data_IF_808665086225
#
_entry.id   IF_808665086225
#
_cell.length_a   1.000
_cell.length_b   1.000
_cell.length_c   1.000
_cell.angle_alpha   90.00
_cell.angle_beta   90.00
_cell.angle_gamma   90.00
#
_symmetry.space_group_name_H-M   'P 1'
#
loop_
_entity.id
_entity.type
_entity.pdbx_description
1 polymer ?
#
# COMPACT_ATOMS: atom_id res chain seq x y z
N UNK A 1 3.51 -15.34 35.73
CA UNK A 1 3.30 -14.87 34.57
C UNK A 1 4.07 -14.74 32.88
N UNK A 2 3.40 -16.03 32.77
CA UNK A 2 4.41 -15.39 31.31
C UNK A 2 4.27 -14.82 30.60
N UNK A 3 6.06 -14.51 30.47
CA UNK A 3 6.91 -13.56 29.68
C UNK A 3 5.87 -13.28 28.05
N UNK A 4 4.83 -12.95 27.61
CA UNK A 4 4.20 -12.80 26.39
C UNK A 4 4.54 -12.43 25.37
N UNK A 5 5.36 -13.19 24.51
CA UNK A 5 6.15 -13.33 23.31
C UNK A 5 5.81 -12.20 22.54
N UNK A 6 6.44 -11.10 21.94
CA UNK A 6 6.03 -10.27 21.42
C UNK A 6 5.18 -10.37 19.93
N UNK A 7 5.32 -11.51 19.49
CA UNK A 7 4.95 -12.34 18.23
C UNK A 7 3.26 -12.73 18.43
N UNK A 8 3.11 -13.04 19.96
CA UNK A 8 1.52 -13.72 20.84
C UNK A 8 0.59 -12.32 20.52
N UNK A 9 1.55 -11.02 21.25
CA UNK A 9 0.60 -10.39 21.32
C UNK A 9 0.50 -9.43 20.11
N UNK A 10 1.23 -9.19 18.84
CA UNK A 10 1.29 -8.95 17.46
C UNK A 10 0.28 -9.80 16.72
N UNK A 11 0.15 -11.43 17.09
CA UNK A 11 -1.03 -12.07 16.79
C UNK A 11 -2.13 -11.88 17.07
N UNK A 12 -2.79 -11.92 18.22
CA UNK A 12 -4.04 -11.27 19.10
C UNK A 12 -4.26 -10.16 18.24
N UNK A 13 -3.42 -9.12 18.67
CA UNK A 13 -3.76 -7.82 17.69
C UNK A 13 -4.44 -7.83 16.17
N UNK A 14 -3.82 -8.67 15.42
CA UNK A 14 -4.14 -8.89 14.38
C UNK A 14 -5.28 -9.16 14.05
N UNK A 15 -5.88 -10.28 14.99
CA UNK A 15 -6.80 -11.51 14.97
C UNK A 15 -8.04 -10.38 14.93
N UNK A 16 -7.73 -9.63 16.74
CA UNK A 16 -8.62 -8.27 16.45
C UNK A 16 -8.96 -7.31 15.33
N UNK A 17 -8.26 -6.99 14.80
CA UNK A 17 -7.98 -5.84 13.79
C UNK A 17 -8.73 -6.66 12.71
N UNK A 18 -8.68 -8.42 12.26
CA UNK A 18 -9.45 -8.61 11.09
C UNK A 18 -11.04 -8.77 11.46
N UNK A 19 -11.01 -9.51 12.75
CA UNK A 19 -12.30 -9.52 13.63
C UNK A 19 -13.42 -8.28 13.58
N UNK A 20 -12.58 -7.21 13.65
CA UNK A 20 -13.41 -5.46 13.64
C UNK A 20 -13.90 -5.49 12.05
N UNK A 21 -12.43 -5.49 11.24
CA UNK A 21 -13.00 -5.49 10.06
C UNK A 21 -14.03 -5.96 9.31
N UNK A 22 -13.97 -7.77 9.61
CA UNK A 22 -15.16 -8.26 8.90
C UNK A 22 -16.06 -8.40 9.49
N UNK A 23 -16.55 -7.87 10.57
CA UNK A 23 -17.76 -7.52 11.48
C UNK A 23 -18.53 -6.15 11.42
N UNK A 24 -17.60 -5.33 10.07
CA UNK A 24 -17.75 -3.85 10.06
C UNK A 24 -17.83 -4.00 8.77
N UNK A 25 -18.53 -3.54 7.50
CA UNK A 25 -18.55 -3.59 5.75
C UNK A 25 -17.79 -2.11 5.80
N UNK A 26 -18.56 -1.40 6.38
CA UNK A 26 -18.30 0.01 6.26
C UNK A 26 -16.92 0.66 6.30
N UNK A 27 -16.09 -0.29 7.02
CA UNK A 27 -14.33 -0.33 7.39
C UNK A 27 -13.35 -0.98 6.04
N UNK A 28 -14.43 -2.01 5.65
CA UNK A 28 -13.81 -2.75 4.18
C UNK A 28 -14.04 -2.66 2.93
N UNK A 29 -15.24 -2.07 2.94
CA UNK A 29 -15.97 -1.52 1.55
C UNK A 29 -15.12 -0.52 1.10
N UNK A 30 -14.55 0.66 1.35
CA UNK A 30 -14.15 1.86 0.90
C UNK A 30 -12.85 1.45 0.24
N UNK A 31 -12.17 0.42 0.85
CA UNK A 31 -10.36 0.26 0.32
C UNK A 31 -10.88 -0.80 -0.68
N UNK A 32 -11.52 -1.50 -1.24
CA UNK A 32 -11.75 -2.69 -2.07
C UNK A 32 -12.70 -1.70 -3.35
N UNK A 33 -13.47 -1.09 -2.49
CA UNK A 33 -14.55 -0.47 -4.06
C UNK A 33 -13.19 0.85 -4.38
N UNK A 34 -12.66 1.53 -4.06
CA UNK A 34 -11.93 2.39 -4.93
C UNK A 34 -10.84 1.72 -5.53
N UNK A 35 -10.03 1.26 -5.02
CA UNK A 35 -9.17 0.38 -6.15
C UNK A 35 -9.51 -0.23 -7.59
N UNK A 36 -11.05 -0.90 -6.84
CA UNK A 36 -11.83 -1.62 -8.22
C UNK A 36 -12.46 -0.84 -9.06
N UNK A 37 -12.99 0.62 -8.91
CA UNK A 37 -13.77 1.28 -9.46
C UNK A 37 -12.67 2.17 -9.99
N UNK A 38 -11.58 2.60 -9.58
CA UNK A 38 -10.03 2.32 -10.93
C UNK A 38 -9.76 1.65 -12.14
N UNK A 39 -9.52 0.71 -11.35
CA UNK A 39 -9.57 -0.43 -12.34
C UNK A 39 -10.64 -0.60 -13.22
N UNK A 40 -11.60 -0.66 -13.16
CA UNK A 40 -13.02 -1.31 -13.84
C UNK A 40 -13.34 -0.09 -15.12
N UNK A 41 -12.81 0.93 -14.59
CA UNK A 41 -13.19 2.58 -15.27
C UNK A 41 -12.09 2.17 -15.98
N UNK A 42 -11.01 2.58 -15.33
CA UNK A 42 -9.93 2.89 -16.59
C UNK A 42 -9.91 1.75 -17.68
N UNK A 43 -9.30 0.04 -17.23
CA UNK A 43 -9.37 -0.71 -17.52
C UNK A 43 -10.81 -0.49 -19.04
N UNK A 44 -11.76 -0.24 -18.89
CA UNK A 44 -12.51 -0.13 -19.62
C UNK A 44 -12.65 0.75 -20.16
N UNK A 45 -12.53 1.89 -19.77
CA UNK A 45 -12.50 3.08 -20.72
C UNK A 45 -11.63 3.90 -21.55
N UNK A 46 -10.44 3.39 -20.90
CA UNK A 46 -9.19 3.38 -22.00
C UNK A 46 -8.59 2.72 -22.63
N UNK A 47 -9.19 1.74 -22.89
CA UNK A 47 -8.71 0.27 -23.77
C UNK A 47 -8.30 0.51 -25.02
N UNK A 48 -8.74 1.80 -25.55
CA UNK A 48 -8.57 2.23 -26.82
C UNK A 48 -7.01 3.06 -26.90
N UNK A 49 -6.24 3.06 -25.47
CA UNK A 49 -5.06 3.66 -25.64
C UNK A 49 -3.86 3.01 -25.97
N UNK A 50 -4.38 1.13 -26.01
CA UNK A 50 -3.05 0.48 -26.41
C UNK A 50 -2.98 0.65 -28.20
N UNK A 51 -3.56 1.21 -29.05
CA UNK A 51 -3.56 1.58 -30.23
C UNK A 51 -2.67 3.21 -30.40
N UNK A 52 -2.45 3.95 -29.12
CA UNK A 52 -1.58 5.19 -29.52
C UNK A 52 -0.18 4.74 -29.86
N UNK A 53 0.13 5.18 -31.10
CA UNK A 53 1.81 5.58 -31.02
C UNK A 53 2.56 5.48 -30.08
N UNK A 54 4.10 4.41 -29.61
CA UNK A 54 4.35 4.97 -28.47
C UNK A 54 4.13 3.95 -27.13
N UNK A 55 2.80 3.54 -26.95
CA UNK A 55 2.34 2.36 -26.04
C UNK A 55 2.98 1.03 -26.39
N UNK A 56 3.64 0.82 -26.40
CA UNK A 56 4.30 -1.10 -26.37
C UNK A 56 4.19 -1.26 -25.30
N UNK A 57 3.24 -2.23 -24.77
CA UNK A 57 2.79 -3.24 -23.74
C UNK A 57 2.43 -4.15 -24.50
N UNK A 58 2.62 -5.25 -24.51
CA UNK A 58 2.46 -6.76 -24.68
C UNK A 58 1.00 -6.83 -24.12
N UNK A 59 0.94 -7.14 -22.87
CA UNK A 59 -0.24 -7.69 -21.86
C UNK A 59 -1.54 -6.73 -21.99
N UNK A 60 -1.42 -5.54 -23.05
CA UNK A 60 -2.23 -4.84 -22.91
C UNK A 60 -2.86 -3.82 -22.20
N UNK A 61 -3.78 -2.81 -22.65
CA UNK A 61 -4.10 -1.58 -21.10
C UNK A 61 -4.42 -2.26 -19.91
N UNK A 62 -5.11 -3.52 -20.14
CA UNK A 62 -5.86 -4.10 -18.85
C UNK A 62 -4.59 -4.24 -17.56
N UNK A 63 -3.69 -5.14 -18.02
CA UNK A 63 -2.27 -5.53 -17.36
C UNK A 63 -1.54 -3.87 -16.73
N UNK A 64 -1.58 -3.48 -17.55
CA UNK A 64 -0.33 -1.79 -17.63
C UNK A 64 -1.41 -1.14 -16.78
N UNK A 65 -2.56 -0.91 -16.45
CA UNK A 65 -3.79 -0.29 -15.39
C UNK A 65 -3.13 -1.11 -14.29
N UNK A 66 -3.35 -2.76 -13.86
CA UNK A 66 -3.53 -3.16 -12.84
C UNK A 66 -2.41 -3.07 -12.31
N UNK A 67 -1.39 -3.06 -12.15
CA UNK A 67 0.14 -2.82 -11.72
C UNK A 67 0.10 -1.67 -11.57
N UNK A 68 -0.34 -0.40 -11.18
CA UNK A 68 -0.98 0.67 -10.80
C UNK A 68 -1.89 0.80 -10.08
N UNK A 69 -2.96 -0.01 -10.29
CA UNK A 69 -4.14 -0.09 -9.01
C UNK A 69 -3.83 -1.15 -7.82
N UNK A 70 -3.00 -2.16 -8.50
CA UNK A 70 -2.41 -2.96 -7.30
C UNK A 70 -1.51 -2.74 -6.44
N UNK A 71 -0.65 -1.74 -6.87
CA UNK A 71 0.45 -0.36 -5.85
C UNK A 71 -0.57 0.51 -5.08
N UNK A 72 -1.51 0.94 -5.48
CA UNK A 72 -2.37 1.96 -5.41
C UNK A 72 -3.18 1.19 -3.79
N UNK A 73 -4.07 0.08 -3.97
CA UNK A 73 -4.53 -0.83 -3.50
C UNK A 73 -3.47 -0.98 -1.86
N UNK A 74 -2.35 -0.86 -2.26
CA UNK A 74 -1.11 -1.19 -0.93
C UNK A 74 -0.93 -0.04 -0.49
N UNK A 75 -0.38 0.60 -1.06
CA UNK A 75 -0.39 2.41 -0.35
C UNK A 75 -1.65 2.87 0.20
N UNK A 76 -2.67 2.55 -0.13
CA UNK A 76 -3.96 2.54 0.94
C UNK A 76 -4.41 2.02 2.01
N UNK A 77 -4.33 0.30 1.57
CA UNK A 77 -4.43 -0.35 2.79
C UNK A 77 -3.30 -0.14 3.83
N UNK A 78 -2.19 0.89 3.51
CA UNK A 78 -1.52 1.10 4.94
C UNK A 78 -1.76 1.79 5.49
N UNK A 79 -2.22 3.25 4.84
CA UNK A 79 -2.71 4.26 5.39
C UNK A 79 -3.99 3.97 6.08
N UNK A 80 -5.02 2.91 5.59
CA UNK A 80 -6.28 2.96 6.24
C UNK A 80 -6.03 1.52 8.11
N UNK A 81 -5.08 1.13 7.36
CA UNK A 81 -4.41 0.40 9.26
C UNK A 81 -3.81 1.79 10.11
N UNK A 82 -3.36 2.83 9.97
CA UNK A 82 -3.16 4.30 10.57
C UNK A 82 -4.30 4.78 10.93
N UNK A 83 -5.82 4.66 10.02
CA UNK A 83 -6.72 4.81 11.14
C UNK A 83 -7.12 4.22 11.82
N UNK A 84 -7.12 2.74 12.22
CA UNK A 84 -7.53 1.74 12.85
C UNK A 84 -6.11 2.59 14.16
N UNK A 85 -5.35 2.33 13.89
CA UNK A 85 -4.15 2.91 15.08
C UNK A 85 -4.78 4.42 15.66
N UNK A 86 -5.21 5.34 14.97
CA UNK A 86 -5.56 6.32 15.31
C UNK A 86 -6.93 6.26 16.14
N UNK A 87 -7.64 5.59 16.02
CA UNK A 87 -9.29 5.25 16.60
C UNK A 87 -8.37 4.29 17.89
N UNK A 88 -7.75 3.89 17.72
CA UNK A 88 -7.59 2.95 19.15
C UNK A 88 -6.63 3.69 20.13
N UNK A 89 -6.21 4.59 19.64
CA UNK A 89 -5.55 6.14 20.51
C UNK A 89 -6.83 7.01 20.79
N UNK A 90 -7.57 7.17 20.05
CA UNK A 90 -8.56 7.91 20.42
C UNK A 90 -9.78 7.38 21.50
N UNK A 91 -10.12 6.17 21.52
CA UNK A 91 -10.69 5.07 22.48
C UNK A 91 -9.86 4.57 23.77
N UNK A 92 -8.54 4.99 23.88
CA UNK A 92 -7.76 4.65 24.96
C UNK A 92 -7.42 3.40 25.15
N UNK A 93 -7.57 2.78 24.43
CA UNK A 93 -7.22 1.00 23.55
C UNK A 93 -5.65 1.28 23.54
N UNK A 94 -5.31 1.79 22.47
CA UNK A 94 -4.10 1.75 22.43
C UNK A 94 -2.65 2.77 23.59
N UNK A 95 -3.04 3.21 24.78
CA UNK A 95 -2.72 3.35 25.91
C UNK A 95 -2.81 2.40 26.95
N UNK A 96 -4.22 2.09 26.73
CA UNK A 96 -3.58 0.77 27.98
C UNK A 96 -2.81 -0.38 27.39
N UNK A 97 -2.89 -0.78 26.10
CA UNK A 97 -1.98 -1.45 25.53
C UNK A 97 -0.19 -1.42 25.76
N UNK A 98 -0.21 -0.07 25.20
CA UNK A 98 1.33 0.48 25.56
C UNK A 98 1.61 0.22 27.26
N UNK A 99 0.55 0.47 28.22
CA UNK A 99 0.81 0.22 29.55
C UNK A 99 1.54 -1.39 29.97
N UNK A 100 0.93 -1.96 29.39
CA UNK A 100 0.20 -3.11 29.76
C UNK A 100 1.50 -3.86 28.79
N UNK A 101 1.93 -3.72 28.06
CA UNK A 101 2.39 -4.72 26.66
C UNK A 101 4.22 -4.34 27.47
N UNK A 102 4.93 -5.70 27.61
CA UNK A 102 6.27 -5.96 27.96
C UNK A 102 6.83 -6.03 26.62
N UNK A 103 6.99 -5.77 25.57
CA UNK A 103 7.34 -5.32 24.53
C UNK A 103 6.80 -4.49 23.29
N UNK A 104 6.77 -3.41 23.05
CA UNK A 104 5.83 -2.36 21.90
C UNK A 104 6.10 -2.25 20.82
N UNK A 105 7.71 -3.33 20.65
CA UNK A 105 7.42 -3.00 19.07
C UNK A 105 6.32 -4.48 18.74
N UNK A 106 5.59 -5.53 19.80
CA UNK A 106 4.24 -6.15 19.41
C UNK A 106 3.05 -5.73 18.81
N UNK A 107 2.73 -4.17 19.14
CA UNK A 107 1.62 -3.47 18.45
C UNK A 107 1.97 -2.80 17.48
N UNK A 108 3.12 -2.21 16.95
CA UNK A 108 3.19 -2.08 15.46
C UNK A 108 3.80 -3.27 14.60
N UNK A 109 3.75 -4.44 15.14
CA UNK A 109 3.81 -5.86 14.17
C UNK A 109 2.57 -6.43 14.20
N UNK A 110 1.91 -6.62 15.42
CA UNK A 110 0.54 -6.91 14.76
C UNK A 110 -0.56 -5.88 14.40
N UNK A 111 -0.36 -4.20 13.78
CA UNK A 111 -0.79 -3.71 13.01
C UNK A 111 -0.49 -3.64 11.35
N UNK A 112 0.60 -4.36 11.55
CA UNK A 112 1.35 -4.94 10.20
C UNK A 112 0.95 -6.11 9.72
N UNK A 113 0.82 -7.12 10.59
CA UNK A 113 0.18 -8.08 10.27
C UNK A 113 -1.29 -7.79 9.63
N UNK A 114 -1.87 -7.19 10.35
CA UNK A 114 -3.68 -6.73 9.77
C UNK A 114 -3.50 -6.34 8.92
N UNK A 115 -2.41 -5.29 8.65
CA UNK A 115 -2.62 -4.55 7.08
C UNK A 115 -2.11 -5.63 6.15
N UNK A 116 -1.43 -6.26 6.25
CA UNK A 116 -0.84 -7.28 5.42
C UNK A 116 -2.20 -8.15 4.77
N UNK A 117 -2.46 -8.39 5.99
CA UNK A 117 -3.91 -9.87 6.20
C UNK A 117 -5.17 -9.00 4.81
N UNK A 118 -5.58 -8.15 5.36
CA UNK A 118 -6.44 -7.42 4.50
C UNK A 118 -5.75 -6.83 3.08
N UNK A 119 -4.77 -6.16 3.03
CA UNK A 119 -4.44 -5.38 1.56
C UNK A 119 -4.18 -7.16 0.81
N UNK A 120 -3.45 -8.35 1.28
CA UNK A 120 -3.67 -9.81 0.52
C UNK A 120 -5.17 -10.23 0.13
N UNK A 121 -6.14 -9.70 0.98
CA UNK A 121 -7.71 -9.86 0.65
C UNK A 121 -8.27 -9.47 -0.64
N UNK A 122 -8.05 -7.81 -0.87
CA UNK A 122 -7.78 -7.01 -1.32
C UNK A 122 -7.35 -7.65 -2.53
N UNK A 123 -5.87 -7.83 -3.01
CA UNK A 123 -5.22 -7.98 -4.21
C UNK A 123 -5.93 -9.07 -4.62
N UNK A 124 -6.20 -10.08 -4.00
CA UNK A 124 -6.89 -11.29 -4.75
C UNK A 124 -7.60 -11.22 -5.17
N UNK A 125 -9.33 -10.57 -4.72
CA UNK A 125 -9.95 -9.96 -5.17
C UNK A 125 -9.52 -8.58 -6.53
N UNK A 126 -8.60 -7.66 -6.49
CA UNK A 126 -8.70 -7.38 -7.87
C UNK A 126 -7.74 -8.35 -8.71
N UNK A 127 -7.03 -9.25 -8.44
CA UNK A 127 -6.29 -9.84 -9.08
C UNK A 127 -7.51 -11.20 -9.90
N UNK A 128 -8.40 -11.76 -9.28
CA UNK A 128 -9.40 -11.91 -9.65
C UNK A 128 -10.31 -11.55 -10.92
N UNK A 129 -10.53 -10.29 -10.37
CA UNK A 129 -11.79 -8.96 -11.23
C UNK A 129 -10.40 -9.29 -12.90
N UNK A 130 -9.15 -8.37 -12.53
CA UNK A 130 -8.22 -8.50 -13.30
C UNK A 130 -8.18 -9.35 -14.90
N UNK A 131 -8.05 -10.51 -14.11
CA UNK A 131 -8.26 -11.22 -14.83
C UNK A 131 -9.10 -11.80 -15.60
N UNK A 132 -10.43 -11.81 -15.13
CA UNK A 132 -11.80 -11.98 -15.79
C UNK A 132 -11.89 -10.55 -17.10
N UNK A 133 -11.57 -9.84 -16.16
CA UNK A 133 -11.68 -8.14 -17.45
C UNK A 133 -10.32 -8.75 -18.29
N UNK A 134 -9.73 -9.89 -18.61
CA UNK A 134 -8.85 -10.02 -19.57
C UNK A 134 -7.56 -9.29 -19.92
N UNK A 135 -6.85 -9.51 -17.90
CA UNK A 135 -5.40 -9.43 -18.06
C UNK A 135 -4.85 -10.46 -18.40
N UNK A 136 -3.67 -10.09 -19.09
CA UNK A 136 -3.15 -11.32 -19.47
C UNK A 136 -1.73 -11.26 -18.57
N UNK A 137 -1.01 -11.99 -18.54
CA UNK A 137 0.17 -12.16 -17.57
C UNK A 137 1.61 -13.03 -18.37
N UNK A 138 2.30 -11.67 -18.88
CA UNK A 138 3.15 -12.57 -19.90
C UNK A 138 4.56 -12.98 -18.74
N UNK A 139 4.58 -12.62 -17.88
CA UNK A 139 5.83 -12.91 -16.59
C UNK A 139 5.58 -14.12 -16.30
N UNK A 140 6.56 -14.71 -15.65
CA UNK A 140 6.45 -16.04 -14.97
C UNK A 140 6.72 -15.84 -13.72
N UNK A 141 6.43 -17.04 -12.87
CA UNK A 141 5.77 -17.63 -11.23
C UNK A 141 6.89 -16.35 -10.55
N UNK A 142 7.96 -16.04 -10.96
CA UNK A 142 9.28 -15.41 -10.09
C UNK A 142 9.01 -13.64 -10.46
N UNK A 143 8.14 -13.21 -11.98
CA UNK A 143 8.04 -12.08 -11.72
C UNK A 143 6.80 -11.62 -11.27
N UNK A 144 5.58 -12.51 -11.63
CA UNK A 144 4.72 -12.55 -10.25
C UNK A 144 4.85 -12.00 -9.04
N UNK A 145 6.01 -12.93 -8.20
CA UNK A 145 6.29 -12.95 -7.27
C UNK A 145 6.82 -11.54 -6.34
N UNK A 146 8.04 -11.06 -7.66
CA UNK A 146 8.79 -9.63 -7.48
C UNK A 146 7.88 -8.40 -7.61
N UNK A 147 6.68 -8.74 -8.06
CA UNK A 147 5.59 -7.29 -8.72
C UNK A 147 4.59 -7.41 -6.86
N UNK A 148 4.08 -9.25 -6.55
CA UNK A 148 3.69 -8.26 -5.27
C UNK A 148 4.27 -8.40 -4.36
N UNK A 149 5.91 -8.84 -4.59
CA UNK A 149 6.74 -8.25 -2.98
C UNK A 149 6.97 -6.63 -3.04
N UNK A 150 6.99 -6.02 -4.33
CA UNK A 150 7.28 -4.84 -4.51
C UNK A 150 5.61 -4.05 -3.79
N UNK A 151 4.57 -4.37 -4.28
CA UNK A 151 3.92 -4.01 -3.53
C UNK A 151 3.02 -4.39 -1.99
N UNK A 152 3.63 -5.33 -1.66
CA UNK A 152 3.67 -5.62 -0.20
C UNK A 152 4.65 -5.11 0.55
N UNK A 153 5.81 -4.54 0.24
CA UNK A 153 6.43 -3.47 0.67
C UNK A 153 5.88 -2.18 1.32
N UNK A 154 5.11 -1.78 -0.12
CA UNK A 154 4.79 -0.44 -0.37
C UNK A 154 3.54 -0.68 0.65
N UNK A 155 3.13 -1.53 1.09
CA UNK A 155 2.05 -1.63 2.24
C UNK A 155 2.25 -0.99 3.12
N UNK A 156 3.49 -2.02 3.58
CA UNK A 156 4.34 -1.42 4.83
C UNK A 156 4.33 -0.01 4.88
N UNK A 157 5.27 0.09 3.40
CA UNK A 157 5.88 1.52 3.97
C UNK A 157 4.43 2.50 4.32
N UNK A 158 3.22 2.62 3.55
CA UNK A 158 2.26 3.01 3.64
C UNK A 158 1.74 3.11 5.05
N UNK A 159 1.29 2.10 5.78
CA UNK A 159 1.69 1.12 6.98
C UNK A 159 2.64 2.46 8.00
N UNK A 160 3.99 2.52 7.87
CA UNK A 160 4.95 3.25 8.66
C UNK A 160 4.79 4.25 8.99
N UNK A 161 4.43 5.10 7.45
CA UNK A 161 3.95 6.58 7.40
C UNK A 161 2.73 7.13 8.10
N UNK A 162 1.74 6.18 8.02
CA UNK A 162 0.56 6.38 8.62
C UNK A 162 0.41 6.06 10.17
N UNK A 163 1.17 5.18 10.64
CA UNK A 163 1.82 5.04 11.73
C UNK A 163 2.09 6.40 12.68
N UNK A 164 3.16 6.90 12.11
CA UNK A 164 4.27 8.16 12.64
C UNK A 164 3.07 9.46 12.28
N UNK A 165 1.91 9.33 11.60
CA UNK A 165 1.26 10.08 12.04
C UNK A 165 0.09 10.08 13.16
N UNK A 166 -0.68 9.27 12.79
CA UNK A 166 -1.71 8.14 14.15
C UNK A 166 -0.85 8.52 15.19
N UNK A 167 0.52 8.64 15.72
CA UNK A 167 1.00 8.17 16.73
C UNK A 167 1.53 9.51 17.57
N UNK A 168 1.58 10.76 16.64
CA UNK A 168 1.89 12.04 16.61
C UNK A 168 0.56 12.46 17.08
N UNK A 169 -0.74 12.55 16.19
CA UNK A 169 -2.33 13.58 16.50
C UNK A 169 -2.99 12.49 17.49
N UNK A 170 -2.45 11.11 17.62
CA UNK A 170 -3.87 10.61 18.24
C UNK A 170 -5.37 10.68 17.94
N UNK A 171 -5.72 11.19 17.16
CA UNK A 171 -6.87 11.58 16.61
C UNK A 171 -7.32 10.88 14.95
N UNK A 172 -8.40 10.55 14.69
CA UNK A 172 -9.03 9.81 13.38
C UNK A 172 -9.17 11.08 12.20
N UNK A 173 -9.02 12.76 12.92
CA UNK A 173 -9.32 14.07 12.17
C UNK A 173 -8.16 14.24 11.42
N UNK A 174 -6.58 13.66 11.79
CA UNK A 174 -5.18 13.56 11.28
C UNK A 174 -5.47 12.52 9.85
N UNK A 175 -6.65 12.43 9.79
CA UNK A 175 -6.91 11.33 7.98
C UNK A 175 -6.23 11.86 7.01
N UNK A 176 -6.91 13.21 6.39
CA UNK A 176 -6.08 13.90 5.06
C UNK A 176 -5.17 13.87 5.49
N UNK A 177 -4.06 14.25 6.76
CA UNK A 177 -2.54 14.30 6.95
C UNK A 177 -2.05 12.42 5.94
N UNK A 178 -2.83 11.91 6.03
CA UNK A 178 -2.00 10.52 6.43
C UNK A 178 -2.94 10.14 4.90
N UNK A 179 -3.38 10.56 4.24
CA UNK A 179 -3.82 10.46 2.66
C UNK A 179 -3.30 11.79 1.65
N UNK A 180 -3.29 12.58 2.37
CA UNK A 180 -3.00 13.36 0.72
C UNK A 180 -1.72 13.32 0.26
N UNK A 181 -0.55 13.07 1.24
CA UNK A 181 0.52 12.91 0.36
C UNK A 181 0.74 11.59 -0.56
N UNK A 182 0.11 10.03 -0.13
CA UNK A 182 -0.34 9.38 -0.42
C UNK A 182 -0.81 9.42 -1.99
N UNK A 183 -1.68 10.36 -2.44
CA UNK A 183 -3.06 10.72 -3.39
C UNK A 183 -1.68 11.41 -4.49
N UNK A 184 -1.14 12.56 -3.82
CA UNK A 184 -0.13 13.71 -4.54
C UNK A 184 0.67 12.23 -4.94
N UNK A 185 1.42 11.37 -4.84
CA UNK A 185 2.49 10.15 -4.91
C UNK A 185 1.97 9.74 -6.05
N UNK A 186 0.55 9.33 -5.69
CA UNK A 186 -0.34 8.48 -6.99
C UNK A 186 -0.34 9.18 -7.91
N UNK A 187 -1.20 10.01 -7.92
CA UNK A 187 -1.34 11.12 -9.50
C UNK A 187 -0.06 11.79 -9.92
N UNK A 188 0.97 12.36 -9.25
CA UNK A 188 2.18 12.79 -9.85
C UNK A 188 2.93 11.30 -10.27
N UNK A 189 2.25 10.07 -10.72
CA UNK A 189 3.20 9.21 -11.31
C UNK A 189 2.69 8.78 -12.66
N UNK A 190 3.15 7.57 -13.22
CA UNK A 190 2.60 7.78 -14.60
C UNK A 190 1.79 6.43 -14.86
N UNK A 191 0.53 7.34 -14.41
CA UNK A 191 -0.69 6.13 -14.12
C UNK A 191 -1.24 5.31 -15.53
N UNK A 192 -1.52 6.32 -16.12
CA UNK A 192 -2.52 5.96 -17.53
C UNK A 192 -1.89 5.98 -18.67
N UNK A 193 -0.58 6.42 -18.54
CA UNK A 193 0.33 6.43 -20.00
C UNK A 193 1.79 5.66 -19.62
N UNK A 194 2.27 4.99 -20.31
CA UNK A 194 3.91 5.12 -20.21
C UNK A 194 5.01 6.62 -19.98
N UNK A 195 5.65 6.31 -19.04
CA UNK A 195 6.32 7.42 -19.02
C UNK A 195 6.75 8.44 -19.88
N UNK A 196 7.38 8.01 -20.78
CA UNK A 196 7.91 8.31 -22.31
C UNK A 196 6.76 9.16 -22.80
N UNK A 197 5.68 9.07 -22.74
CA UNK A 197 4.35 9.32 -23.21
C UNK A 197 4.26 11.07 -22.56
N UNK A 198 4.21 10.90 -21.10
CA UNK A 198 4.26 12.69 -20.68
C UNK A 198 5.19 13.36 -21.10
N UNK A 199 4.27 14.90 -21.15
CA UNK A 199 5.26 15.73 -21.46
C UNK A 199 5.26 16.87 -20.67
N UNK A 200 6.12 17.83 -20.58
CA UNK A 200 5.61 18.99 -19.42
C UNK A 200 6.31 18.76 -18.60
N UNK A 201 5.86 19.42 -17.09
CA UNK A 201 6.22 19.47 -15.93
C UNK A 201 5.91 18.34 -15.30
N UNK A 202 4.80 17.75 -15.09
CA UNK A 202 4.47 16.66 -15.37
C UNK A 202 5.33 14.93 -15.51
N UNK A 203 6.28 15.38 -16.29
CA UNK A 203 6.94 14.35 -16.97
C UNK A 203 8.39 14.23 -16.30
N UNK A 204 8.78 15.53 -15.96
CA UNK A 204 10.02 15.82 -15.11
C UNK A 204 9.56 15.45 -13.53
N UNK A 205 8.78 15.60 -12.78
CA UNK A 205 7.90 15.01 -11.66
C UNK A 205 7.94 13.47 -11.62
N UNK A 206 6.96 13.16 -12.30
CA UNK A 206 6.78 11.40 -12.67
C UNK A 206 8.06 10.92 -12.56
N UNK A 207 9.22 11.63 -13.34
CA UNK A 207 10.50 10.66 -13.26
C UNK A 207 11.37 10.87 -12.08
N UNK A 208 11.17 11.84 -11.04
CA UNK A 208 12.01 11.48 -9.97
C UNK A 208 11.12 10.81 -9.07
N UNK A 209 9.66 10.64 -8.80
CA UNK A 209 8.89 9.94 -7.69
C UNK A 209 9.09 8.87 -7.67
N UNK A 210 9.52 8.33 -6.30
CA UNK A 210 9.85 6.94 -6.35
C UNK A 210 8.80 6.05 -6.09
N UNK A 211 7.41 6.48 -6.18
CA UNK A 211 6.37 5.83 -6.94
C UNK A 211 6.61 4.93 -8.44
N UNK A 212 6.85 5.94 -9.33
CA UNK A 212 7.50 5.74 -10.98
C UNK A 212 7.98 4.40 -11.13
N UNK A 213 9.13 4.22 -10.33
CA UNK A 213 10.05 3.25 -9.88
C UNK A 213 9.67 1.64 -9.93
N UNK A 214 8.81 1.71 -9.04
CA UNK A 214 7.83 1.00 -8.58
C UNK A 214 6.65 0.29 -9.66
N UNK A 215 5.95 1.37 -10.26
CA UNK A 215 5.43 1.02 -11.51
C UNK A 215 5.76 0.41 -12.87
N UNK A 216 6.80 1.35 -12.83
CA UNK A 216 7.78 0.30 -14.60
C UNK A 216 8.32 -0.70 -13.74
N UNK A 217 8.79 -1.22 -12.59
CA UNK A 217 9.14 -2.62 -12.46
C UNK A 217 8.04 -3.50 -12.35
N UNK A 218 6.98 -2.92 -11.89
CA UNK A 218 6.10 -3.91 -11.61
C UNK A 218 5.08 -3.98 -13.17
N UNK A 219 5.25 -3.15 -14.12
CA UNK A 219 4.68 -3.24 -15.39
C UNK A 219 5.75 -4.48 -16.24
N UNK A 220 7.43 -4.05 -16.12
CA UNK A 220 8.34 -4.91 -16.36
C UNK A 220 7.93 -6.96 -16.46
N UNK A 221 7.59 -6.85 -14.77
CA UNK A 221 7.05 -8.05 -14.39
C UNK A 221 5.85 -8.55 -14.64
N UNK A 222 4.38 -7.72 -15.03
CA UNK A 222 3.77 -8.26 -15.62
C UNK A 222 3.79 -8.66 -17.32
N UNK A 223 4.83 -7.88 -17.53
CA UNK A 223 4.82 -8.03 -19.11
C UNK A 223 6.10 -8.94 -19.60
N UNK A 224 6.92 -9.54 -18.35
CA UNK A 224 7.72 -10.77 -18.61
C UNK A 224 8.87 -9.98 -19.23
N UNK A 225 8.92 -9.00 -19.14
CA UNK A 225 10.57 -7.93 -19.17
C UNK A 225 10.85 -6.78 -18.26
N UNK A 226 11.42 -7.93 -17.27
CA UNK A 226 11.38 -7.42 -16.06
C UNK A 226 12.91 -6.21 -15.84
N UNK A 227 12.31 -5.16 -15.40
CA UNK A 227 13.43 -3.48 -15.94
C UNK A 227 13.75 -2.84 -14.69
N UNK A 228 14.82 -2.67 -14.44
CA UNK A 228 15.30 -1.49 -12.85
C UNK A 228 14.75 -2.68 -12.03
N UNK A 229 14.71 -3.96 -11.58
CA UNK A 229 14.22 -4.26 -10.25
C UNK A 229 15.00 -4.27 -9.29
N UNK A 230 17.15 -3.82 -9.43
CA UNK A 230 17.51 -3.56 -8.32
C UNK A 230 17.00 -2.26 -7.86
N UNK A 231 16.64 -1.20 -9.15
CA UNK A 231 16.90 0.09 -8.19
C UNK A 231 15.13 0.40 -7.79
N UNK A 232 14.19 -0.46 -8.24
CA UNK A 232 12.82 -0.73 -7.68
C UNK A 232 12.58 -0.81 -6.20
N UNK A 233 13.36 -1.83 -6.10
CA UNK A 233 13.58 -2.50 -4.74
C UNK A 233 14.81 -2.10 -3.56
N UNK A 234 15.63 -1.21 -4.34
CA UNK A 234 16.32 0.03 -3.55
C UNK A 234 15.23 1.08 -3.50
N UNK A 235 14.44 1.60 -4.48
CA UNK A 235 13.63 2.85 -3.59
C UNK A 235 12.83 2.33 -2.52
N UNK A 236 11.92 1.11 -2.55
CA UNK A 236 11.08 0.57 -1.97
C UNK A 236 12.01 0.26 -0.62
N UNK A 237 13.24 -0.07 -0.44
CA UNK A 237 13.62 -0.48 0.70
C UNK A 237 14.14 1.18 1.62
N UNK A 238 14.51 2.29 0.81
CA UNK A 238 15.00 3.29 1.16
C UNK A 238 13.48 3.93 1.62
N UNK A 239 12.26 3.75 1.18
CA UNK A 239 11.60 4.36 2.02
C UNK A 239 10.96 3.08 3.06
N UNK A 240 11.04 2.24 3.14
CA UNK A 240 10.88 1.28 3.95
C UNK A 240 11.67 1.87 5.19
N UNK A 241 12.93 1.79 5.41
CA UNK A 241 14.10 2.26 6.19
C UNK A 241 13.57 3.88 6.72
N UNK A 242 13.25 5.00 5.99
CA UNK A 242 13.32 6.40 6.21
C UNK A 242 11.80 6.23 7.38
N UNK A 243 10.60 5.79 6.10
CA UNK A 243 9.27 5.23 7.23
C UNK A 243 9.30 4.61 8.66
N UNK A 244 10.15 3.74 8.74
CA UNK A 244 10.64 2.82 9.99
C UNK A 244 11.16 3.66 10.99
N UNK A 245 11.54 4.39 10.75
CA UNK A 245 12.43 5.84 11.24
C UNK A 245 11.74 6.66 11.69
N UNK A 246 10.86 7.46 10.81
CA UNK A 246 9.82 8.12 11.22
C UNK A 246 8.60 7.66 12.29
N UNK A 247 8.03 6.19 12.16
CA UNK A 247 7.86 5.62 12.56
C UNK A 247 7.68 5.24 14.29
N UNK A 248 9.02 5.04 14.38
CA UNK A 248 9.69 4.90 15.75
C UNK A 248 9.91 6.25 16.61
N UNK A 249 9.64 7.52 15.69
CA UNK A 249 10.31 8.64 16.51
C UNK A 249 8.27 9.22 16.62
N UNK A 250 7.51 8.72 16.38
CA UNK A 250 6.31 8.35 16.36
C UNK A 250 6.05 8.24 18.12
N UNK A 251 6.44 6.56 18.01
CA UNK A 251 6.06 5.54 18.66
C UNK A 251 6.66 6.53 20.23
N UNK A 252 7.87 7.00 20.33
CA UNK A 252 8.95 7.41 21.26
C UNK A 252 8.10 9.05 21.50
N UNK A 253 7.29 9.56 21.18
CA UNK A 253 6.47 10.42 21.17
C UNK A 253 5.23 10.30 21.89
N UNK A 254 4.51 9.64 21.44
CA UNK A 254 3.55 8.67 21.88
C UNK A 254 4.00 7.91 23.24
N UNK A 255 4.94 7.43 23.75
CA UNK A 255 5.42 7.62 24.93
C UNK A 255 5.78 8.01 25.94
N UNK A 256 6.36 9.41 25.46
CA UNK A 256 6.26 10.67 26.62
C UNK A 256 5.29 11.18 27.20
N UNK A 257 4.10 11.32 26.28
CA UNK A 257 2.90 11.77 26.47
C UNK A 257 1.91 10.94 26.83
N UNK A 258 1.86 10.05 27.31
CA UNK A 258 1.31 9.06 28.26
C UNK A 258 1.45 8.86 29.53
#
# INVERSE_FOLDING_TARGET
>A
MSRGNSLTVALALARRQMTILLKNPSLFLPPLLFPLMNFTAFAGGLSRLRHVPGFDFKGGYTSFVFVFVLLQSAAFGGVFAGFGIARDFEYGFARRLLVSAPRRSGLILGYAFAALARWLLIATVLTIVALIGGMQVGGNGIDLFGMYALALIFNVVGLLWACGVAMRFRSVQAGPLMQTPVFLLLFLSPVYVPLSLLTGWIHDVARVNPLTFLIEAGRGFIDGRPTQVAMSFGVAAALLVVFAAWARTGLARAERAG
#
